data_IF_391783174977
#
_entry.id   IF_391783174977
#
_cell.length_a   1.000
_cell.length_b   1.000
_cell.length_c   1.000
_cell.angle_alpha   90.00
_cell.angle_beta   90.00
_cell.angle_gamma   90.00
#
_symmetry.space_group_name_H-M   'P 1'
#
loop_
_entity.id
_entity.type
_entity.pdbx_description
1 polymer ?
#
# COMPACT_ATOMS: atom_id res chain seq x y z
N UNK A 1 -13.74 68.37 -54.07
CA UNK A 1 -12.34 67.90 -53.57
C UNK A 1 -12.15 68.51 -52.17
N UNK A 2 -12.65 67.15 -51.61
CA UNK A 2 -12.06 67.59 -49.94
C UNK A 2 -10.17 66.57 -49.86
N UNK A 3 -9.72 67.30 -49.44
CA UNK A 3 -8.08 67.59 -48.59
C UNK A 3 -8.12 66.74 -48.08
N UNK A 4 -7.52 65.26 -47.83
CA UNK A 4 -7.23 64.27 -47.09
C UNK A 4 -5.46 65.06 -46.69
N UNK A 5 -6.04 65.24 -45.20
CA UNK A 5 -5.08 65.64 -44.56
C UNK A 5 -4.44 64.85 -43.60
N UNK A 6 -3.59 63.72 -44.45
CA UNK A 6 -2.49 62.75 -43.49
C UNK A 6 -1.85 63.40 -42.82
N UNK A 7 -2.03 63.77 -41.39
CA UNK A 7 -1.28 64.49 -40.85
C UNK A 7 -0.17 63.09 -40.07
N UNK A 8 0.99 63.22 -40.06
CA UNK A 8 2.09 62.05 -39.43
C UNK A 8 1.99 61.77 -38.38
N UNK A 9 0.83 62.49 -37.19
CA UNK A 9 0.50 62.10 -35.86
C UNK A 9 -0.91 60.89 -36.42
N UNK A 10 -1.47 60.82 -37.15
CA UNK A 10 -2.90 59.76 -37.63
C UNK A 10 -2.34 58.56 -37.99
N UNK A 11 -1.58 58.53 -38.79
CA UNK A 11 -0.91 57.68 -39.32
C UNK A 11 0.08 56.89 -38.19
N UNK A 12 0.74 57.06 -37.16
CA UNK A 12 1.09 56.78 -36.02
C UNK A 12 0.42 56.35 -35.23
N UNK A 13 -1.02 56.93 -34.93
CA UNK A 13 -2.01 56.24 -34.31
C UNK A 13 -2.93 55.11 -34.80
N UNK A 14 -3.02 54.92 -36.10
CA UNK A 14 -3.46 53.80 -36.97
C UNK A 14 -2.37 52.89 -36.65
N UNK A 15 -1.43 52.82 -36.72
CA UNK A 15 -0.25 51.61 -36.69
C UNK A 15 -0.04 51.22 -34.84
N UNK A 16 -0.23 51.92 -34.11
CA UNK A 16 -0.64 51.66 -32.74
C UNK A 16 -2.16 50.88 -32.41
N UNK A 17 -3.31 51.45 -33.09
CA UNK A 17 -4.52 50.76 -33.39
C UNK A 17 -4.53 49.19 -33.66
N UNK A 18 -3.58 49.19 -35.09
CA UNK A 18 -3.39 47.74 -35.51
C UNK A 18 -2.48 46.95 -34.59
N UNK A 19 -1.54 47.27 -33.95
CA UNK A 19 -0.57 46.64 -32.93
C UNK A 19 -1.39 45.82 -32.10
N UNK A 20 -2.56 47.04 -31.23
CA UNK A 20 -3.50 46.35 -30.55
C UNK A 20 -4.70 45.40 -30.70
N UNK A 21 -5.02 45.37 -32.04
CA UNK A 21 -5.96 44.99 -32.23
C UNK A 21 -5.30 43.29 -32.51
N UNK A 22 -4.21 43.39 -33.43
CA UNK A 22 -3.26 42.31 -33.84
C UNK A 22 -2.91 41.15 -32.26
N UNK A 23 -3.23 42.25 -31.51
CA UNK A 23 -2.12 41.20 -30.24
C UNK A 23 -3.56 40.97 -29.38
N UNK A 24 -4.96 42.00 -29.20
CA UNK A 24 -5.94 40.98 -28.50
C UNK A 24 -6.20 39.63 -29.54
N UNK A 25 -6.21 39.98 -30.65
CA UNK A 25 -6.73 38.83 -31.73
C UNK A 25 -5.90 37.71 -31.47
N UNK A 26 -4.68 37.48 -31.26
CA UNK A 26 -3.63 36.42 -31.07
C UNK A 26 -4.19 35.77 -29.18
N UNK A 27 -4.57 36.86 -28.56
CA UNK A 27 -5.07 36.26 -27.10
C UNK A 27 -6.29 35.91 -27.05
N UNK A 28 -7.06 36.13 -27.85
CA UNK A 28 -8.71 35.66 -27.82
C UNK A 28 -8.25 34.55 -28.84
N UNK A 29 -7.94 34.38 -29.56
CA UNK A 29 -7.57 32.72 -30.66
C UNK A 29 -6.85 31.40 -29.59
N UNK A 30 -5.75 32.16 -28.96
CA UNK A 30 -5.40 31.59 -27.78
C UNK A 30 -5.88 30.82 -26.33
N UNK A 31 -6.94 31.87 -26.21
CA UNK A 31 -7.84 31.08 -25.10
C UNK A 31 -9.02 30.70 -25.37
N UNK A 32 -9.68 31.12 -26.44
CA UNK A 32 -10.64 29.98 -27.23
C UNK A 32 -9.94 28.48 -27.69
N UNK A 33 -8.52 27.89 -28.41
CA UNK A 33 -8.45 26.69 -28.51
C UNK A 33 -7.97 26.07 -26.89
N UNK A 34 -7.39 26.86 -25.94
CA UNK A 34 -7.36 26.42 -24.67
C UNK A 34 -9.04 26.02 -23.61
N UNK A 35 -9.64 26.77 -24.43
CA UNK A 35 -11.19 26.24 -23.66
C UNK A 35 -11.61 25.22 -24.37
N UNK A 36 -11.62 25.40 -25.29
CA UNK A 36 -12.13 23.93 -26.54
C UNK A 36 -11.72 23.01 -25.90
N UNK A 37 -10.51 22.99 -25.90
CA UNK A 37 -9.34 21.77 -25.34
C UNK A 37 -9.82 21.25 -24.17
N UNK A 38 -10.32 22.05 -23.00
CA UNK A 38 -10.59 22.00 -21.90
C UNK A 38 -12.35 21.43 -22.03
N UNK A 39 -13.57 22.08 -22.45
CA UNK A 39 -14.42 21.56 -22.83
C UNK A 39 -14.39 19.50 -23.61
N UNK A 40 -13.49 19.52 -24.66
CA UNK A 40 -12.85 17.79 -25.29
C UNK A 40 -12.45 17.13 -24.06
N UNK A 41 -11.47 17.51 -23.12
CA UNK A 41 -10.88 16.63 -22.30
C UNK A 41 -12.14 16.53 -21.32
N UNK A 42 -13.03 17.59 -20.26
CA UNK A 42 -14.25 17.05 -20.02
C UNK A 42 -15.28 15.74 -20.78
N UNK A 43 -15.40 16.21 -21.98
CA UNK A 43 -16.15 14.84 -22.60
C UNK A 43 -15.52 13.57 -22.51
N UNK A 44 -14.43 13.43 -22.89
CA UNK A 44 -13.54 12.32 -23.34
C UNK A 44 -12.93 11.53 -21.80
N UNK A 45 -12.67 12.44 -20.87
CA UNK A 45 -12.03 11.78 -19.25
C UNK A 45 -13.57 10.94 -18.73
N UNK A 46 -14.70 10.81 -19.09
CA UNK A 46 -15.88 10.51 -18.48
C UNK A 46 -16.20 8.85 -19.28
N UNK A 47 -15.81 8.89 -20.34
CA UNK A 47 -15.60 8.12 -21.52
C UNK A 47 -14.78 6.95 -21.37
N UNK A 48 -13.52 7.03 -20.84
CA UNK A 48 -12.08 5.66 -20.36
C UNK A 48 -12.31 5.57 -18.99
N UNK A 49 -13.73 5.78 -18.52
CA UNK A 49 -14.03 5.36 -17.11
C UNK A 49 -14.80 3.89 -16.97
N UNK A 50 -13.98 3.02 -17.02
CA UNK A 50 -15.12 1.83 -18.15
C UNK A 50 -15.62 1.32 -16.13
N UNK A 51 -16.89 1.16 -16.38
CA UNK A 51 -17.75 1.06 -14.94
C UNK A 51 -18.02 -0.25 -14.88
N UNK A 52 -17.37 -1.27 -13.75
CA UNK A 52 -17.41 -2.51 -13.63
C UNK A 52 -18.79 -2.17 -13.23
N UNK A 53 -19.89 -2.99 -14.11
CA UNK A 53 -21.24 -3.62 -13.98
C UNK A 53 -21.11 -4.42 -12.15
N UNK A 54 -22.06 -3.30 -11.60
CA UNK A 54 -22.98 -4.11 -10.51
C UNK A 54 -23.29 -5.35 -10.80
N UNK A 55 -22.71 -6.09 -10.14
CA UNK A 55 -23.44 -7.20 -9.38
C UNK A 55 -24.60 -7.37 -8.76
N UNK A 56 -25.49 -8.33 -9.76
CA UNK A 56 -26.91 -8.10 -8.46
C UNK A 56 -27.37 -9.30 -8.20
N UNK A 57 -26.40 -9.52 -7.12
CA UNK A 57 -26.62 -10.93 -6.86
C UNK A 57 -28.33 -11.36 -6.59
N UNK A 58 -28.72 -11.69 -7.25
CA UNK A 58 -30.27 -12.42 -6.36
C UNK A 58 -29.81 -13.23 -5.34
N UNK A 59 -30.00 -13.01 -4.07
CA UNK A 59 -30.24 -14.25 -3.21
C UNK A 59 -31.52 -14.98 -3.46
N UNK A 60 -31.07 -16.41 -3.84
CA UNK A 60 -32.41 -17.24 -3.47
C UNK A 60 -32.80 -17.76 -1.95
N UNK A 61 -33.87 -17.78 -2.09
CA UNK A 61 -34.36 -17.51 -0.74
C UNK A 61 -34.16 -19.31 -0.06
N UNK A 62 -33.23 -19.69 0.61
CA UNK A 62 -33.01 -20.74 1.47
C UNK A 62 -33.79 -21.78 1.13
N UNK A 63 -34.18 -23.33 0.97
CA UNK A 63 -35.22 -24.06 0.90
C UNK A 63 -34.81 -24.17 2.94
N UNK A 64 -35.96 -24.74 3.16
CA UNK A 64 -36.48 -24.88 4.58
C UNK A 64 -35.76 -26.08 5.06
N UNK A 65 -35.05 -26.19 5.94
CA UNK A 65 -34.15 -27.33 6.49
C UNK A 65 -35.22 -28.51 6.47
N UNK A 66 -35.30 -29.18 5.59
CA UNK A 66 -35.88 -31.35 6.42
C UNK A 66 -35.32 -31.63 7.25
N UNK A 67 -36.14 -31.84 8.69
CA UNK A 67 -35.65 -32.49 9.78
C UNK A 67 -35.38 -33.94 8.87
N UNK A 68 -33.81 -34.55 9.42
CA UNK A 68 -33.49 -35.92 9.08
C UNK A 68 -34.09 -36.41 10.41
N UNK A 69 -34.93 -37.57 10.13
CA UNK A 69 -35.23 -38.32 11.30
C UNK A 69 -34.18 -39.48 12.03
N UNK A 70 -32.89 -39.73 12.82
CA UNK A 70 -32.75 -40.69 12.89
C UNK A 70 -33.05 -41.87 13.67
N UNK A 71 -33.38 -42.84 13.11
CA UNK A 71 -33.73 -44.17 13.02
C UNK A 71 -32.38 -45.01 14.06
N UNK A 72 -32.97 -45.30 15.45
CA UNK A 72 -32.02 -46.18 16.27
C UNK A 72 -31.65 -47.40 16.42
N UNK A 73 -30.75 -48.27 15.86
CA UNK A 73 -30.29 -49.40 15.61
C UNK A 73 -29.68 -49.57 17.07
N UNK A 74 -30.31 -50.83 17.91
CA UNK A 74 -30.47 -51.23 19.04
C UNK A 74 -29.23 -52.76 18.39
N UNK A 75 -27.96 -52.90 19.07
CA UNK A 75 -26.78 -54.34 18.83
C UNK A 75 -27.30 -55.29 19.37
N UNK A 76 -27.61 -55.96 19.11
CA UNK A 76 -27.64 -57.49 20.05
C UNK A 76 -27.28 -58.44 18.83
N UNK A 77 -25.90 -58.84 18.78
CA UNK A 77 -25.39 -59.93 17.87
C UNK A 77 -25.09 -61.42 18.85
N UNK A 78 -25.88 -61.93 18.47
CA UNK A 78 -25.67 -63.69 18.74
C UNK A 78 -24.52 -64.50 17.69
N UNK A 79 -23.12 -64.60 18.35
CA UNK A 79 -22.32 -65.03 17.55
C UNK A 79 -22.25 -66.77 17.44
N UNK A 80 -22.43 -67.48 16.41
CA UNK A 80 -21.83 -68.78 16.28
C UNK A 80 -21.01 -69.05 15.82
N UNK A 81 -19.66 -70.35 15.80
CA UNK A 81 -18.86 -70.53 15.80
C UNK A 81 -18.73 -71.18 14.16
N UNK A 82 -16.98 -70.95 14.09
CA UNK A 82 -16.41 -71.00 12.66
C UNK A 82 -16.44 -73.02 11.96
N UNK A 83 -16.29 -73.13 10.88
CA UNK A 83 -15.70 -74.31 10.73
C UNK A 83 -14.92 -73.66 8.99
N UNK A 84 -13.92 -74.89 8.68
CA UNK A 84 -12.33 -74.15 7.84
C UNK A 84 -12.41 -74.66 6.23
N UNK A 85 -11.52 -74.36 5.98
CA UNK A 85 -10.76 -75.22 4.95
C UNK A 85 -10.93 -74.70 3.66
N UNK A 86 -9.45 -74.12 2.45
CA UNK A 86 -9.06 -75.14 1.42
C UNK A 86 -9.77 -74.83 0.11
N UNK A 87 -9.09 -74.08 -0.84
CA UNK A 87 -8.49 -74.59 -2.24
C UNK A 87 -8.12 -73.68 -3.20
N UNK A 88 -7.16 -73.17 -3.79
CA UNK A 88 -6.72 -72.60 -4.64
C UNK A 88 -7.30 -72.98 -5.79
N UNK A 89 -7.68 -72.36 -6.72
CA UNK A 89 -7.90 -72.76 -8.21
C UNK A 89 -7.75 -71.80 -9.34
N UNK A 90 -6.51 -71.83 -10.04
CA UNK A 90 -5.99 -70.85 -11.23
C UNK A 90 -6.76 -70.71 -12.04
N UNK A 91 -7.18 -69.04 -12.82
CA UNK A 91 -7.24 -69.29 -13.84
C UNK A 91 -6.91 -67.81 -14.36
N UNK A 92 -6.27 -67.94 -15.68
CA UNK A 92 -5.47 -67.02 -16.49
C UNK A 92 -6.64 -66.62 -17.80
N UNK A 93 -6.38 -65.73 -17.91
CA UNK A 93 -6.80 -65.16 -19.11
C UNK A 93 -6.60 -63.63 -19.20
N UNK A 94 -5.86 -63.63 -20.29
CA UNK A 94 -5.19 -61.63 -21.04
C UNK A 94 -6.71 -61.10 -21.96
N UNK A 95 -6.88 -60.06 -21.28
CA UNK A 95 -6.89 -58.75 -22.40
C UNK A 95 -6.21 -57.95 -22.52
N UNK A 96 -5.72 -57.34 -23.41
CA UNK A 96 -4.38 -56.54 -23.03
C UNK A 96 -5.91 -55.37 -23.71
N UNK A 97 -5.61 -53.74 -22.80
CA UNK A 97 -6.44 -52.55 -23.32
C UNK A 97 -5.27 -52.01 -24.32
N UNK A 98 -5.75 -51.50 -25.40
CA UNK A 98 -5.34 -50.60 -26.18
C UNK A 98 -4.85 -49.30 -25.83
N UNK A 99 -3.91 -48.48 -26.35
CA UNK A 99 -3.87 -47.31 -25.72
C UNK A 99 -4.53 -46.09 -27.04
N UNK A 100 -5.57 -45.32 -26.06
CA UNK A 100 -6.08 -44.36 -26.77
C UNK A 100 -5.64 -43.14 -26.10
N UNK A 101 -4.89 -42.42 -26.80
CA UNK A 101 -3.76 -41.24 -26.04
C UNK A 101 -5.32 -39.63 -26.07
N UNK A 102 -5.97 -39.63 -25.38
CA UNK A 102 -6.86 -38.46 -25.21
C UNK A 102 -5.80 -37.55 -24.15
N UNK A 103 -5.44 -36.31 -25.60
CA UNK A 103 -5.30 -35.11 -25.00
C UNK A 103 -5.49 -34.77 -24.23
N UNK A 104 -5.45 -34.22 -23.35
CA UNK A 104 -5.64 -32.88 -22.04
C UNK A 104 -5.28 -32.04 -22.05
N UNK A 105 -5.70 -30.55 -22.92
CA UNK A 105 -6.08 -29.71 -22.95
C UNK A 105 -5.43 -28.82 -21.70
N UNK A 106 -4.53 -27.76 -22.14
CA UNK A 106 -3.86 -27.44 -21.34
C UNK A 106 -4.52 -26.03 -21.12
N UNK A 107 -5.57 -26.33 -19.74
CA UNK A 107 -6.20 -25.21 -19.41
C UNK A 107 -4.89 -24.87 -18.77
N UNK A 108 -4.17 -23.24 -19.04
CA UNK A 108 -3.92 -21.79 -18.33
C UNK A 108 -5.08 -21.07 -17.48
N UNK A 109 -5.86 -22.13 -16.60
CA UNK A 109 -6.51 -21.43 -15.62
C UNK A 109 -5.18 -20.93 -14.58
N UNK A 110 -5.21 -18.92 -15.14
CA UNK A 110 -5.02 -18.25 -14.30
C UNK A 110 -6.21 -18.25 -13.05
N UNK A 111 -6.10 -18.89 -12.01
CA UNK A 111 -6.87 -18.54 -11.04
C UNK A 111 -7.21 -17.69 -10.57
N UNK A 112 -8.14 -16.45 -10.64
CA UNK A 112 -8.78 -15.58 -10.44
C UNK A 112 -9.42 -16.60 -8.89
N UNK A 113 -9.22 -17.17 -8.30
CA UNK A 113 -9.42 -17.28 -6.72
C UNK A 113 -9.72 -16.81 -5.36
N UNK A 114 -10.22 -15.66 -5.79
CA UNK A 114 -10.71 -14.96 -4.27
C UNK A 114 -11.92 -15.93 -4.12
N UNK A 115 -11.51 -17.02 -2.54
CA UNK A 115 -12.57 -17.88 -2.33
C UNK A 115 -11.70 -17.43 -0.77
N UNK A 116 -12.89 -16.93 -0.47
CA UNK A 116 -13.50 -17.94 1.37
C UNK A 116 -12.53 -17.54 2.24
N UNK A 117 -12.72 -16.50 3.06
CA UNK A 117 -13.30 -16.43 4.35
C UNK A 117 -13.51 -17.48 4.85
N UNK A 118 -12.53 -18.63 5.47
CA UNK A 118 -12.95 -19.04 6.66
C UNK A 118 -11.85 -19.66 7.37
N UNK A 119 -11.40 -19.55 8.62
CA UNK A 119 -10.82 -20.02 9.63
C UNK A 119 -9.58 -21.20 9.28
N UNK A 120 -8.87 -21.23 8.59
CA UNK A 120 -7.21 -22.06 9.29
C UNK A 120 -6.11 -21.67 7.98
N UNK A 121 -5.34 -21.38 8.22
CA UNK A 121 -4.22 -20.93 7.58
C UNK A 121 -3.05 -21.53 8.44
N UNK A 122 -3.22 -22.42 9.11
CA UNK A 122 -1.84 -23.16 9.11
C UNK A 122 -0.60 -22.66 9.74
N UNK A 123 -0.74 -22.92 11.10
CA UNK A 123 0.96 -22.82 11.86
C UNK A 123 2.38 -23.27 11.45
N UNK A 124 3.21 -22.62 10.77
CA UNK A 124 3.78 -23.44 9.99
C UNK A 124 5.27 -22.34 9.54
N UNK A 125 6.25 -21.51 10.17
CA UNK A 125 7.06 -20.21 9.38
C UNK A 125 8.23 -20.90 9.63
N UNK A 126 8.54 -22.44 9.66
CA UNK A 126 10.02 -22.48 9.54
C UNK A 126 11.01 -22.45 8.15
N UNK A 127 12.07 -22.38 8.35
CA UNK A 127 12.99 -21.75 7.57
C UNK A 127 13.17 -23.11 6.30
N UNK A 128 12.62 -22.80 4.86
CA UNK A 128 12.68 -23.78 3.79
C UNK A 128 13.45 -22.76 2.50
N UNK A 129 14.38 -22.92 1.96
CA UNK A 129 14.65 -22.78 0.73
C UNK A 129 13.44 -23.33 -0.42
N UNK A 130 12.80 -22.01 -1.07
CA UNK A 130 12.32 -22.70 -1.92
C UNK A 130 11.82 -21.72 -2.93
N UNK A 131 11.77 -22.08 -4.33
CA UNK A 131 11.12 -21.13 -5.29
C UNK A 131 9.82 -21.57 -5.76
N UNK A 132 9.02 -19.85 -5.05
CA UNK A 132 7.23 -20.48 -4.99
C UNK A 132 7.22 -19.11 -5.18
N UNK A 133 6.12 -18.90 -6.48
CA UNK A 133 5.48 -18.08 -6.90
C UNK A 133 5.30 -16.02 -6.20
N UNK A 134 6.17 -15.42 -6.34
CA UNK A 134 6.00 -14.04 -6.49
C UNK A 134 5.06 -13.33 -5.52
N UNK A 135 5.03 -13.81 -3.95
CA UNK A 135 4.68 -13.00 -2.92
C UNK A 135 5.94 -12.49 -2.26
N UNK A 136 5.74 -11.39 -2.28
CA UNK A 136 6.75 -10.75 -0.75
C UNK A 136 5.99 -11.00 0.78
N UNK A 137 6.73 -11.17 1.54
CA UNK A 137 6.31 -11.28 2.71
C UNK A 137 6.86 -10.38 3.79
N UNK A 138 5.99 -8.89 4.17
CA UNK A 138 6.42 -8.06 4.98
C UNK A 138 5.88 -8.52 6.19
N UNK A 139 7.10 -8.27 7.38
CA UNK A 139 6.66 -8.51 8.59
C UNK A 139 5.80 -9.54 8.73
N UNK A 140 5.82 -10.92 8.43
CA UNK A 140 5.35 -12.08 8.82
C UNK A 140 3.55 -11.88 7.93
N UNK A 141 3.34 -11.03 7.07
CA UNK A 141 2.49 -10.74 6.31
C UNK A 141 2.51 -10.85 4.97
N UNK A 142 1.76 -11.65 3.91
CA UNK A 142 2.28 -11.89 2.29
C UNK A 142 1.18 -10.50 2.04
N UNK A 143 2.16 -9.94 1.08
CA UNK A 143 1.69 -8.61 0.74
C UNK A 143 1.77 -8.59 -1.35
N UNK A 144 0.91 -8.47 -2.26
CA UNK A 144 1.00 -8.41 -3.22
C UNK A 144 0.64 -7.01 -4.18
N UNK A 145 1.61 -6.35 -3.82
CA UNK A 145 1.98 -4.79 -4.34
C UNK A 145 3.17 -4.56 -5.59
N UNK A 146 2.79 -3.86 -6.56
CA UNK A 146 3.52 -3.16 -7.18
C UNK A 146 4.43 -1.54 -6.39
N UNK A 147 3.55 -1.18 -5.66
CA UNK A 147 3.45 0.25 -5.04
C UNK A 147 3.81 0.39 -3.68
N UNK A 148 4.57 0.42 -2.79
CA UNK A 148 4.97 0.05 -0.91
C UNK A 148 5.18 1.71 -0.31
N UNK A 149 4.84 2.04 0.67
CA UNK A 149 5.85 2.82 1.33
C UNK A 149 5.97 2.72 2.69
N UNK A 150 7.12 2.36 2.87
CA UNK A 150 7.31 2.26 4.58
C UNK A 150 7.12 3.46 5.33
N UNK A 151 6.31 3.70 6.11
CA UNK A 151 6.49 5.01 7.07
C UNK A 151 6.80 4.29 8.65
N UNK A 152 7.91 4.98 9.00
CA UNK A 152 8.77 4.14 10.20
C UNK A 152 9.21 5.03 11.43
N UNK A 153 8.42 4.77 12.22
CA UNK A 153 8.83 5.85 13.29
C UNK A 153 10.14 5.81 13.88
N UNK A 154 11.04 6.96 13.65
CA UNK A 154 12.54 6.99 13.90
C UNK A 154 12.42 8.13 15.22
N UNK A 155 11.19 8.13 15.98
CA UNK A 155 11.11 9.02 17.04
C UNK A 155 12.06 8.39 18.53
N UNK A 156 12.14 9.38 19.62
CA UNK A 156 13.46 9.16 20.49
C UNK A 156 12.81 7.65 21.41
N UNK A 157 11.11 7.63 21.73
CA UNK A 157 11.02 6.34 22.68
C UNK A 157 10.88 5.25 21.87
N UNK A 158 11.51 4.47 20.63
CA UNK A 158 12.25 3.62 19.70
C UNK A 158 13.34 3.31 20.28
N UNK A 159 14.38 4.82 21.10
CA UNK A 159 15.92 4.23 21.47
C UNK A 159 15.75 3.34 22.70
N UNK A 160 14.29 2.72 23.33
CA UNK A 160 14.31 2.18 24.48
C UNK A 160 14.12 0.71 24.45
N UNK A 161 14.34 0.02 25.00
CA UNK A 161 14.37 -1.48 25.29
C UNK A 161 14.29 -2.31 24.08
N UNK A 162 15.74 -1.78 23.21
CA UNK A 162 16.22 -2.33 22.17
C UNK A 162 15.38 -2.24 20.98
N UNK A 163 14.58 -1.29 20.96
CA UNK A 163 13.20 -1.49 19.66
C UNK A 163 13.74 -0.76 18.47
N UNK A 164 14.39 0.20 18.85
CA UNK A 164 15.31 0.77 17.37
C UNK A 164 16.34 -0.43 16.71
N UNK A 165 17.27 -1.51 17.24
CA UNK A 165 17.32 -2.44 16.59
C UNK A 165 16.49 -3.13 16.07
N UNK A 166 15.36 -3.80 17.35
CA UNK A 166 13.96 -4.55 16.24
C UNK A 166 14.01 -3.67 15.39
N UNK A 167 13.15 -2.52 15.33
CA UNK A 167 12.83 -1.82 14.08
C UNK A 167 13.59 -2.18 12.95
N UNK A 168 15.20 -1.57 13.09
CA UNK A 168 16.28 -1.71 11.89
C UNK A 168 16.14 -3.03 11.47
N UNK A 169 16.39 -4.63 12.45
CA UNK A 169 15.84 -5.45 11.75
C UNK A 169 15.15 -5.99 10.83
N UNK A 170 13.62 -6.06 11.40
CA UNK A 170 12.64 -5.63 10.47
C UNK A 170 12.42 -4.88 9.50
N UNK A 171 12.65 -4.21 9.69
CA UNK A 171 12.41 -3.18 8.27
C UNK A 171 13.66 -3.68 7.35
N UNK A 172 14.65 -3.52 7.40
CA UNK A 172 16.03 -4.03 6.66
C UNK A 172 15.58 -5.61 5.87
N UNK A 173 15.24 -6.31 6.76
CA UNK A 173 14.74 -8.08 6.26
C UNK A 173 13.47 -7.95 5.56
N UNK A 174 12.60 -7.05 5.60
CA UNK A 174 11.73 -6.84 4.97
C UNK A 174 11.94 -5.69 2.95
N UNK A 175 12.69 -5.22 3.51
CA UNK A 175 13.07 -4.58 2.27
C UNK A 175 14.34 -5.74 1.39
N UNK A 176 14.86 -6.63 2.10
CA UNK A 176 15.59 -7.50 1.68
C UNK A 176 14.88 -8.37 0.82
N UNK A 177 13.58 -8.91 1.00
CA UNK A 177 12.27 -9.60 0.57
C UNK A 177 11.76 -8.89 -0.85
N UNK A 178 11.98 -7.86 -0.76
CA UNK A 178 10.62 -6.97 -1.93
C UNK A 178 11.27 -7.57 -2.93
N UNK A 179 10.36 -8.04 -3.81
CA UNK A 179 10.41 -8.84 -5.44
C UNK A 179 10.99 -7.37 -6.14
N UNK A 180 11.60 -8.20 -6.79
CA UNK A 180 12.43 -7.32 -8.24
C UNK A 180 11.50 -6.48 -9.35
N UNK A 181 11.59 -5.36 -9.38
CA UNK A 181 10.50 -4.52 -10.02
C UNK A 181 9.46 -3.54 -8.96
N UNK A 182 9.57 -4.07 -8.04
CA UNK A 182 8.02 -3.76 -6.80
C UNK A 182 8.90 -2.32 -7.02
N UNK A 183 8.13 -0.90 -7.19
CA UNK A 183 8.19 0.01 -6.86
C UNK A 183 8.41 0.90 -4.81
N UNK A 184 9.77 0.75 -4.22
CA UNK A 184 9.36 1.38 -2.73
C UNK A 184 9.54 2.91 -2.45
N UNK A 185 8.89 3.46 -1.68
CA UNK A 185 9.53 4.42 -0.59
C UNK A 185 9.80 4.26 0.40
N UNK A 186 10.56 4.92 1.53
CA UNK A 186 10.99 4.96 3.02
C UNK A 186 10.71 6.57 3.43
N UNK A 187 10.33 6.13 4.15
CA UNK A 187 9.53 8.03 4.63
C UNK A 187 9.90 7.65 6.55
N UNK A 188 11.03 8.09 6.92
CA UNK A 188 10.96 8.23 8.48
C UNK A 188 10.25 9.19 8.77
N UNK A 189 9.67 9.11 10.38
CA UNK A 189 8.69 10.04 10.61
C UNK A 189 9.55 10.42 12.37
N UNK A 190 9.31 11.56 13.18
CA UNK A 190 9.25 11.98 14.34
C UNK A 190 7.95 13.05 14.71
N UNK A 191 8.67 14.29 15.03
CA UNK A 191 7.49 15.41 15.17
C UNK A 191 7.50 16.42 13.73
N UNK A 192 8.58 15.50 12.82
CA UNK A 192 8.40 16.02 11.35
C UNK A 192 8.62 14.92 10.44
N UNK A 193 8.54 14.84 9.11
CA UNK A 193 9.10 13.87 8.38
C UNK A 193 9.83 13.75 7.38
N UNK A 194 10.42 12.86 6.58
CA UNK A 194 11.98 13.04 5.98
C UNK A 194 11.58 11.54 4.73
N UNK A 195 12.43 11.62 3.81
CA UNK A 195 12.91 10.62 2.89
C UNK A 195 13.97 10.13 3.83
N UNK A 196 14.30 8.55 3.60
CA UNK A 196 15.17 7.85 4.11
C UNK A 196 16.67 8.03 3.51
N UNK A 197 17.75 8.57 4.12
CA UNK A 197 18.95 8.93 3.53
C UNK A 197 18.89 10.60 3.96
N UNK A 198 18.27 11.15 3.85
CA UNK A 198 18.12 12.88 4.00
C UNK A 198 18.62 13.28 5.31
N UNK A 199 19.33 14.44 5.38
CA UNK A 199 20.17 14.89 6.42
C UNK A 199 18.89 15.83 7.17
N UNK A 200 19.12 15.73 8.46
CA UNK A 200 17.66 16.51 9.39
C UNK A 200 18.38 17.32 10.40
N UNK A 201 18.64 18.41 10.15
CA UNK A 201 18.76 19.45 11.21
C UNK A 201 17.68 19.92 12.18
N UNK A 202 17.17 19.04 12.92
CA UNK A 202 16.01 19.54 14.10
C UNK A 202 16.40 20.48 14.61
N UNK A 203 15.69 21.97 15.24
CA UNK A 203 15.70 22.84 16.41
C UNK A 203 14.58 22.85 17.20
N UNK A 204 14.19 22.11 17.86
CA UNK A 204 12.91 21.41 18.37
C UNK A 204 12.70 22.69 19.49
N UNK A 205 13.40 23.03 20.66
CA UNK A 205 13.08 24.33 21.05
C UNK A 205 12.98 25.59 20.40
N UNK A 206 13.58 26.04 19.43
CA UNK A 206 13.21 27.13 17.95
C UNK A 206 12.42 26.60 17.59
N UNK A 207 11.80 25.50 17.22
CA UNK A 207 10.32 25.47 16.36
C UNK A 207 10.74 25.81 15.02
N UNK A 208 11.93 25.10 14.47
CA UNK A 208 12.32 24.82 12.40
C UNK A 208 13.19 23.67 12.83
N UNK A 209 12.81 23.19 11.45
CA UNK A 209 13.95 21.82 11.51
C UNK A 209 14.09 22.43 9.70
N UNK A 210 15.23 21.78 9.23
CA UNK A 210 15.77 22.15 7.73
C UNK A 210 15.86 20.21 7.40
N UNK A 211 15.44 19.80 6.51
CA UNK A 211 16.19 18.36 5.80
C UNK A 211 16.74 18.83 4.53
N UNK A 212 17.65 18.37 4.15
CA UNK A 212 18.43 18.31 2.91
C UNK A 212 18.83 17.15 2.45
N UNK A 213 18.23 16.94 1.03
CA UNK A 213 18.00 15.62 0.34
C UNK A 213 19.22 15.65 -0.77
N UNK A 214 19.36 14.79 -1.09
CA UNK A 214 20.88 14.32 -1.57
C UNK A 214 20.31 15.30 -2.96
N UNK A 215 21.43 16.21 -3.59
CA UNK A 215 21.06 16.65 -4.43
C UNK A 215 20.87 18.03 -4.50
N UNK A 216 20.83 18.45 -3.18
CA UNK A 216 21.28 19.87 -2.15
C UNK A 216 19.94 20.57 -2.49
N UNK A 217 18.63 19.85 -2.42
CA UNK A 217 17.12 20.49 -1.85
C UNK A 217 17.22 20.68 -0.59
N UNK A 218 16.39 21.84 -0.15
CA UNK A 218 16.30 21.74 0.81
C UNK A 218 14.80 21.79 1.09
N UNK A 219 14.15 21.10 2.22
CA UNK A 219 13.15 21.28 2.61
C UNK A 219 12.89 22.01 4.62
N UNK A 220 12.28 23.07 4.71
CA UNK A 220 12.21 23.54 5.71
C UNK A 220 10.52 23.30 6.70
N UNK A 221 10.79 23.14 7.71
CA UNK A 221 9.90 23.10 8.61
C UNK A 221 9.67 23.70 9.75
N UNK A 222 8.19 24.25 9.91
CA UNK A 222 8.49 25.34 11.14
C UNK A 222 7.01 24.48 11.93
N UNK A 223 7.26 25.12 13.76
CA UNK A 223 6.27 24.66 14.75
C UNK A 223 5.36 26.08 14.93
N UNK A 224 4.43 25.58 14.89
CA UNK A 224 3.14 26.83 14.60
C UNK A 224 1.71 26.13 15.44
N UNK A 225 1.10 26.70 15.99
CA UNK A 225 0.17 26.49 17.17
C UNK A 225 -1.26 25.45 16.75
N UNK A 226 -0.57 24.42 16.20
CA UNK A 226 -1.54 23.30 15.83
C UNK A 226 -0.34 21.85 15.37
N UNK A 227 0.92 22.17 16.17
CA UNK A 227 2.42 21.42 15.86
C UNK A 227 3.21 21.60 14.31
N UNK A 228 4.18 20.60 14.43
CA UNK A 228 4.54 21.01 12.83
C UNK A 228 4.33 21.12 11.26
N UNK A 229 4.61 21.59 11.14
CA UNK A 229 4.47 21.70 9.41
C UNK A 229 5.69 22.30 8.64
N UNK A 230 5.55 21.98 7.20
CA UNK A 230 6.32 22.30 6.25
C UNK A 230 5.98 24.01 6.28
N UNK A 231 7.39 24.63 6.11
CA UNK A 231 7.39 25.55 5.81
C UNK A 231 7.51 26.37 4.46
N UNK A 232 6.56 26.15 3.40
CA UNK A 232 6.20 26.55 2.04
C UNK A 232 6.28 24.62 1.38
N UNK A 233 6.74 24.59 0.39
CA UNK A 233 6.65 23.06 -0.29
C UNK A 233 6.99 22.16 0.56
N UNK A 234 6.21 21.37 0.77
CA UNK A 234 6.07 20.10 1.58
C UNK A 234 7.56 18.90 0.55
N UNK A 235 8.29 17.88 1.60
CA UNK A 235 9.16 17.50 1.07
C UNK A 235 7.79 15.74 0.51
N UNK A 236 8.15 15.31 -0.67
CA UNK A 236 7.65 14.43 -1.00
C UNK A 236 8.45 12.85 -1.36
N UNK A 237 8.61 12.02 -1.19
CA UNK A 237 9.26 10.86 -0.57
C UNK A 237 9.42 10.12 -2.06
N UNK A 238 10.58 9.86 -2.99
CA UNK A 238 10.71 9.11 -4.32
C UNK A 238 10.50 8.13 -4.25
N UNK A 239 10.46 7.16 -5.35
CA UNK A 239 9.76 5.62 -5.96
C UNK A 239 11.36 5.50 -5.84
N UNK A 240 11.95 4.41 -5.18
CA UNK A 240 12.98 3.80 -5.65
C UNK A 240 12.31 2.13 -6.52
N UNK A 241 13.36 1.54 -6.86
CA UNK A 241 13.06 0.67 -7.64
C UNK A 241 14.01 -0.92 -7.00
N UNK A 242 13.23 -1.68 -6.94
CA UNK A 242 13.61 -3.18 -5.95
C UNK A 242 14.73 -3.65 -7.02
N UNK A 243 15.93 -3.00 -6.66
CA UNK A 243 17.47 -3.80 -7.56
C UNK A 243 18.24 -4.39 -6.44
N UNK A 244 18.94 -5.48 -6.14
CA UNK A 244 19.69 -5.86 -5.78
C UNK A 244 21.12 -4.44 -4.60
N UNK A 245 21.71 -3.52 -5.87
CA UNK A 245 22.00 -2.47 -5.05
C UNK A 245 21.42 -1.66 -4.29
N UNK A 246 19.87 -1.19 -4.89
CA UNK A 246 19.20 -0.26 -4.15
C UNK A 246 18.79 -1.08 -2.79
N UNK A 247 18.48 -2.10 -2.87
CA UNK A 247 17.61 -2.81 -1.48
C UNK A 247 18.99 -2.71 -0.24
N UNK A 248 20.50 -3.60 -1.22
CA UNK A 248 21.55 -3.27 0.46
C UNK A 248 21.88 -1.66 0.53
N UNK A 249 21.71 -0.85 -0.43
CA UNK A 249 21.71 0.77 -0.17
C UNK A 249 20.92 1.02 0.79
N UNK A 250 19.74 1.17 0.76
CA UNK A 250 18.48 1.33 1.78
C UNK A 250 18.73 0.79 2.86
N UNK A 251 19.20 -0.92 2.76
CA UNK A 251 19.38 -1.50 4.27
C UNK A 251 20.43 -0.76 4.46
N UNK A 252 21.61 -0.35 4.60
CA UNK A 252 23.03 0.24 4.87
C UNK A 252 22.11 2.19 5.65
N UNK A 253 21.46 2.75 5.21
CA UNK A 253 20.65 3.73 5.69
C UNK A 253 19.63 3.73 6.79
N UNK A 254 19.03 2.56 6.64
CA UNK A 254 17.83 1.79 7.81
C UNK A 254 18.80 2.11 8.64
N UNK A 255 20.03 1.27 8.14
CA UNK A 255 20.80 1.24 9.99
C UNK A 255 21.87 2.23 10.55
N UNK A 256 21.83 3.17 9.58
CA UNK A 256 22.72 4.18 10.11
C UNK A 256 21.80 5.27 10.61
N UNK A 257 20.61 5.56 10.26
CA UNK A 257 19.54 6.78 10.18
C UNK A 257 19.57 7.25 11.75
N UNK A 258 19.82 7.79 12.33
CA UNK A 258 19.57 8.58 13.68
C UNK A 258 18.28 8.90 14.31
N UNK A 259 18.10 8.34 14.81
CA UNK A 259 16.57 8.87 15.97
C UNK A 259 16.53 10.12 16.45
N UNK A 260 15.19 10.49 16.40
CA UNK A 260 14.81 12.09 16.42
C UNK A 260 13.80 12.36 17.29
N UNK A 261 13.62 13.79 17.47
CA UNK A 261 12.94 13.64 18.81
C UNK A 261 11.27 14.01 18.33
N UNK A 262 10.38 13.50 19.09
CA UNK A 262 8.90 13.69 19.10
C UNK A 262 8.55 12.82 18.05
N UNK A 263 7.20 12.28 18.34
CA UNK A 263 5.99 11.32 17.70
C UNK A 263 5.23 11.85 16.77
N UNK A 264 4.47 11.96 15.75
CA UNK A 264 3.72 12.56 14.85
C UNK A 264 3.00 11.57 13.83
N UNK A 265 2.21 11.11 14.03
CA UNK A 265 2.01 9.78 12.70
C UNK A 265 1.41 10.37 11.64
N UNK A 266 0.68 11.51 11.42
CA UNK A 266 0.31 12.67 10.67
C UNK A 266 0.96 12.76 9.34
N UNK A 267 2.52 13.34 9.83
CA UNK A 267 3.59 14.03 9.21
C UNK A 267 4.16 12.69 7.73
N UNK A 268 4.47 11.71 8.93
CA UNK A 268 4.76 10.29 7.88
C UNK A 268 4.03 9.84 6.86
N UNK A 269 2.49 9.98 7.12
CA UNK A 269 1.71 9.25 6.38
C UNK A 269 0.78 9.97 5.60
N UNK A 270 1.02 11.46 5.87
CA UNK A 270 0.33 12.09 5.03
C UNK A 270 1.73 12.58 3.44
N UNK A 271 3.39 12.59 3.98
CA UNK A 271 3.70 12.75 3.08
C UNK A 271 3.93 11.08 2.17
N UNK A 272 3.43 10.04 2.57
CA UNK A 272 2.99 8.70 1.85
C UNK A 272 2.35 8.91 0.76
N UNK A 273 1.15 9.26 1.50
CA UNK A 273 -0.09 10.00 0.63
C UNK A 273 0.01 10.98 -0.31
N UNK A 274 1.10 11.62 0.04
CA UNK A 274 1.02 12.74 -1.24
C UNK A 274 2.19 12.19 -2.19
N UNK A 275 2.72 11.47 -2.44
CA UNK A 275 3.37 10.42 -3.36
C UNK A 275 2.87 10.41 -4.88
N UNK A 276 3.58 10.36 -5.91
CA UNK A 276 3.00 10.02 -7.47
C UNK A 276 3.73 9.01 -8.17
N UNK A 277 2.81 8.30 -8.43
CA UNK A 277 2.12 7.66 -8.35
C UNK A 277 1.70 7.28 -7.33
N UNK A 278 0.34 7.04 -6.35
CA UNK A 278 -0.01 6.44 -4.78
C UNK A 278 0.50 5.67 -4.43
N UNK A 279 1.14 5.35 -3.40
CA UNK A 279 1.53 3.80 -2.77
C UNK A 279 -0.18 3.34 -2.58
N UNK A 280 0.09 1.87 -3.19
CA UNK A 280 -0.86 1.28 -3.03
C UNK A 280 -1.03 0.39 -1.66
N UNK A 281 0.21 0.27 -0.80
CA UNK A 281 0.22 -0.17 0.44
C UNK A 281 1.57 0.70 1.23
N UNK A 282 0.76 0.95 2.78
CA UNK A 282 1.62 2.29 3.40
C UNK A 282 1.99 1.20 4.85
N UNK A 283 2.95 0.75 4.71
CA UNK A 283 3.88 0.04 6.03
C UNK A 283 3.94 0.99 6.92
N UNK A 284 3.19 0.83 8.18
CA UNK A 284 3.08 2.15 8.95
C UNK A 284 4.08 1.03 10.12
N UNK A 285 4.99 1.61 10.96
CA UNK A 285 5.66 1.06 12.16
C UNK A 285 5.63 2.13 13.02
N UNK A 286 5.66 2.04 14.66
CA UNK A 286 5.78 2.40 15.60
C UNK A 286 5.19 1.93 16.91
N UNK A 287 6.17 2.59 17.91
CA UNK A 287 6.08 1.87 18.99
C UNK A 287 4.80 2.19 20.24
N UNK A 288 3.83 2.93 19.21
CA UNK A 288 2.57 3.22 19.99
C UNK A 288 2.64 4.36 20.79
N UNK A 289 3.73 5.01 20.85
CA UNK A 289 3.39 6.26 21.67
C UNK A 289 3.54 7.32 20.88
N UNK A 290 2.20 8.19 20.61
CA UNK A 290 1.54 9.10 20.62
C UNK A 290 0.57 10.01 21.02
N UNK A 291 0.59 11.21 21.51
CA UNK A 291 -0.74 11.50 21.60
C UNK A 291 -1.26 12.24 20.73
N UNK A 292 -2.59 12.14 20.55
CA UNK A 292 -3.92 12.41 19.09
C UNK A 292 -3.91 11.27 17.99
N UNK A 293 -3.50 10.22 18.62
CA UNK A 293 -3.43 8.92 17.73
C UNK A 293 -4.77 8.74 17.17
N UNK A 294 -5.62 8.51 18.17
CA UNK A 294 -6.94 8.77 18.24
C UNK A 294 -7.85 9.27 16.77
N UNK A 295 -7.58 10.57 16.37
CA UNK A 295 -7.94 11.60 15.90
C UNK A 295 -7.07 10.83 14.19
N UNK A 296 -5.63 11.07 14.47
CA UNK A 296 -4.88 10.49 13.26
C UNK A 296 -5.61 9.17 12.62
N UNK A 297 -5.90 8.41 13.41
CA UNK A 297 -6.09 6.88 12.87
C UNK A 297 -7.54 7.31 12.04
N UNK A 298 -8.63 7.83 12.87
CA UNK A 298 -9.69 8.36 11.99
C UNK A 298 -9.79 9.01 10.57
N UNK A 299 -8.99 9.94 10.75
CA UNK A 299 -8.60 11.30 9.81
C UNK A 299 -8.05 10.84 8.64
N UNK A 300 -6.86 10.12 8.89
CA UNK A 300 -5.44 9.30 7.81
C UNK A 300 -6.40 8.35 7.19
N UNK A 301 -6.77 7.08 8.57
CA UNK A 301 -7.61 6.16 7.69
C UNK A 301 -8.50 6.58 6.75
N UNK A 302 -9.54 7.75 6.71
CA UNK A 302 -10.66 8.33 6.09
C UNK A 302 -9.15 8.39 4.53
N UNK A 303 -8.34 9.46 4.79
CA UNK A 303 -7.90 9.87 3.70
C UNK A 303 -7.37 8.58 2.75
N UNK A 304 -6.82 8.00 3.22
CA UNK A 304 -6.60 7.29 2.33
C UNK A 304 -6.55 6.25 2.20
N UNK A 305 -8.08 5.62 2.40
CA UNK A 305 -9.70 4.67 2.23
C UNK A 305 -9.98 5.16 0.92
N UNK A 306 -9.93 6.23 0.98
CA UNK A 306 -11.07 7.58 -0.13
C UNK A 306 -9.53 7.56 -1.50
N UNK A 307 -8.48 7.79 -1.22
CA UNK A 307 -7.13 7.30 -2.19
C UNK A 307 -7.18 5.44 -2.52
N UNK A 308 -7.60 4.68 -1.81
CA UNK A 308 -7.40 3.00 -2.42
C UNK A 308 -6.38 2.57 -2.07
N UNK A 309 -5.86 3.28 -0.71
CA UNK A 309 -4.56 3.04 -0.28
C UNK A 309 -4.69 2.74 1.14
N UNK A 310 -4.19 1.48 1.34
CA UNK A 310 -4.39 0.48 2.61
C UNK A 310 -3.15 0.48 3.31
N UNK A 311 -3.69 0.84 4.69
CA UNK A 311 -2.40 1.16 5.92
C UNK A 311 -2.30 -0.27 6.25
N UNK A 312 -1.34 -1.54 6.91
CA UNK A 312 -0.50 -2.23 7.35
C UNK A 312 0.42 -1.32 8.73
N UNK A 313 -0.62 -1.86 9.34
CA UNK A 313 0.24 -0.96 10.94
C UNK A 313 0.68 -2.38 11.48
N UNK A 314 2.19 -1.96 12.18
CA UNK A 314 3.25 -3.06 12.68
C UNK A 314 3.60 -1.92 13.94
N UNK A 315 3.64 -2.83 15.30
CA UNK A 315 3.54 -2.31 16.69
C UNK A 315 4.80 -2.97 16.75
N UNK A 316 5.74 -1.90 17.65
CA UNK A 316 6.89 -2.63 18.22
C UNK A 316 6.52 -2.50 20.21
N UNK A 317 6.47 -3.62 20.50
CA UNK A 317 6.75 -4.67 21.81
C UNK A 317 4.73 -4.31 22.17
N UNK A 318 4.70 -4.16 22.94
CA UNK A 318 3.07 -3.61 23.78
C UNK A 318 2.38 -2.45 23.31
N UNK A 319 2.02 -1.83 22.26
CA UNK A 319 1.70 -0.44 21.97
C UNK A 319 0.92 -0.35 22.86
N UNK A 320 0.94 1.52 23.60
CA UNK A 320 0.08 2.14 24.28
C UNK A 320 -1.66 2.59 23.31
N UNK A 321 -0.97 2.69 22.36
CA UNK A 321 -2.09 3.14 21.35
C UNK A 321 -2.84 1.94 20.45
N UNK A 322 -2.67 0.52 20.93
CA UNK A 322 -3.22 -0.73 19.83
C UNK A 322 -4.25 -0.28 19.48
N UNK A 323 -5.54 0.25 20.46
CA UNK A 323 -7.01 0.39 19.22
C UNK A 323 -6.65 1.78 17.75
N UNK A 324 -5.96 2.78 18.25
CA UNK A 324 -5.61 3.30 17.30
C UNK A 324 -4.84 2.96 16.10
N UNK A 325 -4.16 1.90 16.62
CA UNK A 325 -3.92 1.02 15.18
C UNK A 325 -4.51 0.42 14.63
N UNK A 326 -5.06 -0.71 15.35
CA UNK A 326 -6.42 -1.43 14.94
C UNK A 326 -7.41 -0.92 13.90
N UNK A 327 -7.47 0.73 14.08
CA UNK A 327 -8.55 1.13 14.07
C UNK A 327 -8.00 1.87 12.95
N UNK A 328 -7.11 2.18 12.62
CA UNK A 328 -6.33 3.10 11.39
C UNK A 328 -6.18 2.07 10.39
N UNK A 329 -5.61 0.91 10.84
CA UNK A 329 -5.47 -0.88 9.37
C UNK A 329 -6.95 -1.17 9.10
N UNK A 330 -8.17 -1.36 10.25
CA UNK A 330 -9.09 -1.81 9.73
C UNK A 330 -9.77 -0.44 8.94
N UNK A 331 -9.44 0.43 8.98
CA UNK A 331 -10.90 1.73 8.11
C UNK A 331 -9.90 1.69 6.52
N UNK A 332 -8.75 1.02 6.42
CA UNK A 332 -7.84 0.69 5.24
C UNK A 332 -8.57 -0.15 4.65
N UNK A 333 -8.67 -1.31 5.27
CA UNK A 333 -8.77 -2.55 4.80
C UNK A 333 -7.29 -3.66 5.06
N UNK A 334 -6.50 -2.79 5.64
CA UNK A 334 -4.99 -3.31 5.99
C UNK A 334 -5.36 -4.10 7.02
N UNK A 335 -4.08 -5.04 7.46
CA UNK A 335 -3.43 -5.87 8.42
C UNK A 335 -3.08 -4.91 10.21
N UNK A 336 -3.07 -5.87 10.70
CA UNK A 336 -2.78 -4.96 12.07
C UNK A 336 -1.95 -6.23 12.87
N UNK A 337 -0.25 -6.14 12.98
CA UNK A 337 0.66 -6.83 14.04
C UNK A 337 1.30 -6.62 14.80
N UNK A 338 1.51 -7.12 15.63
CA UNK A 338 2.44 -6.84 17.13
C UNK A 338 3.78 -8.02 16.71
N UNK A 339 5.13 -7.19 17.30
CA UNK A 339 6.28 -7.64 17.21
C UNK A 339 6.74 -7.56 18.54
N UNK A 340 6.47 -8.71 18.98
CA UNK A 340 7.67 -9.25 20.40
C UNK A 340 8.96 -8.70 20.53
N UNK A 341 9.56 -8.42 21.83
CA UNK A 341 11.02 -8.04 22.04
C UNK A 341 11.96 -8.85 21.28
N UNK A 342 11.59 -10.21 20.74
CA UNK A 342 12.36 -11.03 20.44
C UNK A 342 11.93 -11.81 18.88
N UNK A 343 11.34 -10.43 18.13
CA UNK A 343 11.01 -10.31 16.78
C UNK A 343 9.81 -11.61 16.57
N UNK A 344 9.50 -12.26 17.23
CA UNK A 344 8.34 -13.07 17.30
C UNK A 344 6.65 -11.79 16.62
N UNK A 345 6.26 -12.46 15.56
CA UNK A 345 5.24 -11.71 14.85
C UNK A 345 3.90 -12.03 15.41
N UNK A 346 2.87 -11.27 15.83
CA UNK A 346 1.41 -11.92 16.50
C UNK A 346 0.39 -10.84 15.72
N UNK A 347 -0.64 -11.48 14.86
CA UNK A 347 -1.35 -11.29 14.06
C UNK A 347 -2.57 -10.92 15.03
N UNK A 348 -2.58 -9.77 14.30
CA UNK A 348 -4.08 -9.11 15.83
C UNK A 348 -5.63 -8.98 14.13
N UNK A 349 -5.13 -8.92 12.82
CA UNK A 349 -5.79 -8.99 12.20
C UNK A 349 -5.33 -9.15 10.79
#
# INVERSE_FOLDING_TARGET
MSLHIQSPETEAELQRQRRIATTMSMVIALLSITLAGIILAFIILPSLSQKSSTLVTYQTAMPEEEQVDQKRIDPQVKRKPSAPSSAMAKVVASTAPSPISVPIPEITESPSLNYGSDGDFGAGWGSGNGNGAGGTSFFGQSVRAERICYVIDFSSSMGSQGRADLMRRELSKSISQLSHGTRYGIVFFSCIAWEAGDQVNLNRKGGNATVKAPGGKNYRWKKAGGGWGPDGIGQRARWLNASPQQLSDSGRIVKKAPLSSGTSWDKGIEMALGMSPLPQIICFMTDGVASGSDAWARELGAKAKSQGVQINCIALMEPRAHKDLDELAKRTGGHFSVVDKNGKHKSIR
#
